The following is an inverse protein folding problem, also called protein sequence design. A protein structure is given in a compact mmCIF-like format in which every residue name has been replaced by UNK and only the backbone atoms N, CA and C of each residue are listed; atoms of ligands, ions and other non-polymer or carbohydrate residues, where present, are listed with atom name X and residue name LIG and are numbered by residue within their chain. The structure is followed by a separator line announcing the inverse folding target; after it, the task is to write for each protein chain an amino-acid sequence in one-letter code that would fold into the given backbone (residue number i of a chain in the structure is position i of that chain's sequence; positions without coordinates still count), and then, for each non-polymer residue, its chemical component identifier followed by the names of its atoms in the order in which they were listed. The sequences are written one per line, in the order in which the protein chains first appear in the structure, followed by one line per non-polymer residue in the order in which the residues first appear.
data_IF_735009579852
#
_entry.id   IF_735009579852
#
_cell.length_a   1.000
_cell.length_b   1.000
_cell.length_c   1.000
_cell.angle_alpha   90.00
_cell.angle_beta   90.00
_cell.angle_gamma   90.00
#
_symmetry.space_group_name_H-M   'P 1'
#
loop_
_entity.id
_entity.type
_entity.pdbx_description
1 polymer ?
#
# COMPACT_ATOMS: atom_id res chain seq x y z
N UNK A 1 8.30 21.36 9.24
CA UNK A 1 8.50 21.40 10.63
C UNK A 1 8.02 20.17 10.93
N UNK A 2 8.09 19.00 11.53
CA UNK A 2 7.76 17.46 12.37
C UNK A 2 7.44 18.68 13.79
N UNK A 3 6.99 17.49 14.43
CA UNK A 3 6.42 17.32 15.49
C UNK A 3 7.22 18.18 16.92
N UNK A 4 5.98 19.20 17.65
CA UNK A 4 6.59 19.71 18.37
C UNK A 4 6.18 19.20 19.75
N UNK A 5 6.82 18.33 20.48
CA UNK A 5 6.83 17.95 22.28
C UNK A 5 6.94 18.21 23.47
N UNK A 6 6.53 18.57 24.27
CA UNK A 6 7.44 18.95 25.07
C UNK A 6 7.55 17.80 26.18
N UNK A 7 8.56 17.59 26.74
CA UNK A 7 9.13 16.36 27.63
C UNK A 7 8.18 15.98 28.32
N UNK A 8 7.83 16.79 28.88
CA UNK A 8 6.71 17.29 29.99
C UNK A 8 5.05 16.06 29.63
N UNK A 9 5.11 16.55 28.24
CA UNK A 9 3.71 15.72 27.72
C UNK A 9 3.61 14.28 27.46
N UNK A 10 5.05 13.77 27.38
CA UNK A 10 5.25 12.78 27.15
C UNK A 10 4.93 11.80 28.14
N UNK A 11 5.05 12.00 29.74
CA UNK A 11 4.52 11.08 31.07
C UNK A 11 2.57 11.15 30.62
N UNK A 12 2.29 12.25 30.03
CA UNK A 12 0.57 11.92 29.63
C UNK A 12 0.16 11.17 28.77
N UNK A 13 0.89 11.05 27.72
CA UNK A 13 0.61 10.60 26.64
C UNK A 13 1.14 8.82 26.17
N UNK A 14 2.13 8.63 27.45
CA UNK A 14 3.02 7.01 27.99
C UNK A 14 1.05 6.73 28.76
N UNK A 15 1.00 7.61 29.38
CA UNK A 15 0.16 7.05 30.78
C UNK A 15 0.35 5.86 31.57
N UNK A 16 -0.41 4.77 31.05
CA UNK A 16 0.08 2.85 31.55
C UNK A 16 0.92 3.16 31.07
N UNK A 17 1.62 3.39 29.79
CA UNK A 17 3.14 2.04 29.25
C UNK A 17 4.37 3.11 30.30
N UNK A 18 3.89 4.07 31.06
CA UNK A 18 5.22 4.59 31.49
C UNK A 18 5.57 4.19 32.77
N UNK A 19 6.73 3.67 33.21
CA UNK A 19 7.12 3.10 33.88
C UNK A 19 7.69 4.11 35.04
N UNK A 20 9.20 4.68 34.63
CA UNK A 20 9.32 5.82 35.32
C UNK A 20 10.39 6.65 34.17
N UNK A 21 10.80 7.82 34.44
CA UNK A 21 11.64 8.78 33.90
C UNK A 21 13.16 8.84 34.87
N UNK A 22 14.04 8.64 34.24
CA UNK A 22 15.46 8.92 34.66
C UNK A 22 16.03 10.37 34.07
N UNK A 23 16.97 11.37 35.37
CA UNK A 23 17.25 12.44 34.68
C UNK A 23 16.44 13.83 34.20
N UNK A 24 15.45 14.26 34.65
CA UNK A 24 14.45 14.66 34.37
C UNK A 24 14.91 16.21 33.45
N UNK A 25 14.42 16.41 32.47
CA UNK A 25 14.31 18.41 32.29
C UNK A 25 13.32 18.28 31.73
N UNK A 26 12.81 19.28 32.73
CA UNK A 26 10.79 19.50 32.25
C UNK A 26 10.52 20.62 31.39
N UNK A 27 11.91 21.35 30.58
CA UNK A 27 11.95 22.89 29.90
C UNK A 27 11.64 22.78 28.88
N UNK A 28 12.43 21.26 28.09
CA UNK A 28 12.63 21.27 26.63
C UNK A 28 11.36 20.70 25.65
N UNK A 29 11.61 20.99 24.95
CA UNK A 29 10.48 20.92 23.46
C UNK A 29 11.62 19.76 22.55
N UNK A 30 11.14 18.94 22.38
CA UNK A 30 11.59 18.13 21.06
C UNK A 30 11.04 18.67 19.93
N UNK A 31 12.03 18.58 18.77
CA UNK A 31 11.63 19.23 17.69
C UNK A 31 10.97 18.01 16.49
N UNK A 32 11.25 16.56 17.14
CA UNK A 32 10.93 15.24 16.00
C UNK A 32 10.96 14.40 17.05
N UNK A 33 10.45 12.74 16.37
CA UNK A 33 10.99 11.87 17.25
C UNK A 33 11.99 10.82 15.99
N UNK A 34 12.75 10.51 16.39
CA UNK A 34 13.46 9.42 15.40
C UNK A 34 13.54 7.65 15.78
N UNK A 35 13.33 7.22 15.08
CA UNK A 35 13.80 5.37 15.26
C UNK A 35 15.03 4.84 14.76
N UNK A 36 15.65 5.89 13.89
CA UNK A 36 16.68 6.01 13.34
C UNK A 36 18.21 6.87 13.79
N UNK A 37 18.67 6.41 14.78
CA UNK A 37 20.03 7.23 15.02
C UNK A 37 20.94 7.80 14.22
N UNK A 38 20.81 7.23 12.39
CA UNK A 38 22.06 7.47 11.60
C UNK A 38 21.33 8.80 11.05
N UNK A 39 20.05 8.79 11.00
CA UNK A 39 19.17 10.18 10.96
C UNK A 39 18.87 11.70 11.89
N UNK A 40 18.83 10.69 13.27
CA UNK A 40 18.89 11.94 14.39
C UNK A 40 18.98 13.32 13.93
N UNK A 41 18.50 14.68 14.42
CA UNK A 41 18.95 15.54 14.24
C UNK A 41 19.08 16.33 15.70
N UNK A 42 19.42 17.57 16.04
CA UNK A 42 19.51 17.64 17.38
C UNK A 42 18.27 18.47 17.59
N UNK A 43 18.00 18.27 18.81
CA UNK A 43 16.46 18.53 19.04
C UNK A 43 15.32 17.45 19.35
N UNK A 44 16.10 16.54 18.66
CA UNK A 44 14.82 15.16 18.62
C UNK A 44 14.84 14.45 19.50
N UNK A 45 13.72 13.05 19.96
CA UNK A 45 13.54 12.13 20.60
C UNK A 45 14.09 10.98 19.90
N UNK A 46 14.73 10.50 20.81
CA UNK A 46 15.61 8.87 20.52
C UNK A 46 14.33 7.77 20.61
N UNK A 47 13.70 7.11 19.59
CA UNK A 47 13.02 6.36 20.17
C UNK A 47 13.70 4.47 19.65
N UNK A 48 13.90 4.26 20.64
CA UNK A 48 14.55 2.68 20.79
C UNK A 48 13.55 1.35 20.34
N UNK A 49 13.45 0.91 19.64
CA UNK A 49 12.20 0.02 18.78
C UNK A 49 13.09 -1.35 19.16
N UNK A 50 12.01 -2.35 19.40
CA UNK A 50 13.10 -3.94 19.10
C UNK A 50 12.20 -4.53 18.13
N UNK A 51 13.28 -5.23 17.27
CA UNK A 51 12.64 -6.40 16.10
C UNK A 51 13.09 -7.36 15.92
N UNK A 52 12.99 -8.61 15.34
CA UNK A 52 12.93 -9.54 15.43
C UNK A 52 14.58 -9.67 15.02
N UNK A 53 15.02 -9.15 14.60
CA UNK A 53 17.29 -9.17 14.07
C UNK A 53 17.77 -8.19 14.70
N UNK A 54 17.22 -6.85 15.12
CA UNK A 54 17.75 -6.00 15.78
C UNK A 54 17.06 -5.40 16.92
N UNK A 55 18.09 -4.69 18.36
CA UNK A 55 17.82 -4.32 18.93
C UNK A 55 18.12 -2.06 19.15
N UNK A 56 16.91 -1.82 18.88
CA UNK A 56 17.23 -0.13 18.96
C UNK A 56 17.88 0.75 20.17
N UNK A 57 18.06 -0.53 21.31
CA UNK A 57 18.69 0.21 22.62
C UNK A 57 20.53 0.00 21.96
N UNK A 58 20.73 -0.83 21.41
CA UNK A 58 22.19 -1.10 21.09
C UNK A 58 22.38 0.96 19.86
N UNK A 59 21.79 1.26 19.77
CA UNK A 59 22.44 2.63 19.31
C UNK A 59 22.04 3.67 20.21
N UNK A 60 21.39 3.75 21.27
CA UNK A 60 21.44 4.70 22.13
C UNK A 60 22.79 5.59 22.45
N UNK A 61 23.27 4.82 22.88
CA UNK A 61 24.96 5.30 23.17
C UNK A 61 25.51 6.55 22.05
N UNK A 62 25.16 6.02 20.37
CA UNK A 62 25.27 6.85 19.19
C UNK A 62 23.86 8.05 19.31
N UNK A 63 22.52 7.66 19.56
CA UNK A 63 21.84 8.75 19.53
C UNK A 63 21.74 9.84 20.42
N UNK A 64 22.13 9.75 21.83
CA UNK A 64 22.45 10.58 22.36
C UNK A 64 23.37 12.12 22.69
N UNK A 65 24.24 11.66 21.68
CA UNK A 65 24.89 12.74 21.05
C UNK A 65 24.11 14.23 20.65
N UNK A 66 22.90 13.59 20.05
CA UNK A 66 21.96 14.96 19.32
C UNK A 66 20.65 15.00 20.06
N UNK A 67 19.90 13.44 20.42
CA UNK A 67 18.95 13.43 21.03
C UNK A 67 19.06 13.98 22.52
N UNK A 68 17.95 15.02 22.38
CA UNK A 68 17.67 15.82 24.08
C UNK A 68 16.70 15.01 24.97
N UNK A 69 16.11 13.43 24.71
CA UNK A 69 15.39 12.26 25.52
C UNK A 69 15.55 11.25 24.49
N UNK A 70 15.54 10.27 25.41
CA UNK A 70 15.83 8.85 24.70
C UNK A 70 14.14 8.43 25.36
N UNK A 71 13.67 7.29 24.54
CA UNK A 71 12.40 6.65 24.96
C UNK A 71 13.05 5.05 25.21
N UNK A 72 12.97 4.35 26.03
CA UNK A 72 13.50 3.23 26.03
C UNK A 72 12.55 1.35 26.85
N UNK A 73 12.44 0.52 26.88
CA UNK A 73 11.99 -0.12 27.28
C UNK A 73 12.69 -0.78 28.85
N UNK A 74 13.84 -0.54 28.99
CA UNK A 74 15.21 -0.87 29.77
C UNK A 74 16.14 0.51 30.48
N UNK A 75 16.16 0.24 31.98
CA UNK A 75 16.80 2.03 32.08
C UNK A 75 18.43 1.85 31.69
N UNK A 76 18.71 2.56 30.89
CA UNK A 76 20.73 2.25 30.49
C UNK A 76 21.49 2.94 31.08
N UNK A 77 22.67 2.85 31.48
CA UNK A 77 24.07 3.44 31.74
C UNK A 77 24.21 4.35 30.72
N UNK A 78 23.43 5.86 30.94
CA UNK A 78 24.18 6.45 29.94
C UNK A 78 25.32 7.46 30.64
N UNK A 79 26.19 7.87 29.16
CA UNK A 79 27.64 8.79 29.75
C UNK A 79 26.96 10.14 29.91
N UNK A 80 25.98 10.96 29.45
CA UNK A 80 25.56 12.26 29.48
C UNK A 80 23.99 12.19 30.79
N UNK A 81 23.51 13.35 30.83
CA UNK A 81 21.94 13.48 31.56
C UNK A 81 21.18 13.05 30.99
N UNK A 82 21.11 12.92 29.90
CA UNK A 82 20.12 12.69 28.97
C UNK A 82 19.19 12.22 29.70
N UNK A 83 17.66 12.87 29.68
CA UNK A 83 16.23 11.83 30.48
C UNK A 83 16.07 10.60 29.47
N UNK A 84 15.75 10.08 29.85
CA UNK A 84 15.32 8.80 29.88
C UNK A 84 13.87 8.23 30.48
N UNK A 85 13.08 7.96 29.23
CA UNK A 85 11.74 7.91 29.44
C UNK A 85 11.49 6.34 29.25
N UNK A 86 11.55 5.84 30.65
CA UNK A 86 11.13 3.94 29.89
C UNK A 86 9.71 3.58 30.24
N UNK A 87 9.43 2.89 29.38
CA UNK A 87 8.24 2.95 28.85
C UNK A 87 8.18 1.12 28.90
N UNK A 88 6.74 0.37 29.32
CA UNK A 88 6.66 -1.16 28.91
C UNK A 88 6.82 -1.75 27.95
N UNK A 89 6.44 -0.63 26.44
CA UNK A 89 6.59 -1.09 25.12
C UNK A 89 6.64 0.27 24.60
N UNK A 90 7.88 -0.02 23.96
CA UNK A 90 8.44 1.13 22.63
C UNK A 90 7.57 1.67 21.50
N UNK A 91 7.26 0.23 21.17
CA UNK A 91 6.23 0.26 20.00
C UNK A 91 5.05 1.14 20.04
N UNK A 92 4.55 0.54 21.46
CA UNK A 92 3.02 0.87 21.74
C UNK A 92 3.11 2.85 22.54
N UNK A 93 4.61 3.61 22.60
CA UNK A 93 4.55 4.31 22.94
C UNK A 93 4.69 5.27 21.57
N UNK A 94 5.45 4.67 20.43
CA UNK A 94 5.88 5.33 19.05
C UNK A 94 4.08 5.88 18.45
N UNK A 95 3.31 4.81 19.02
CA UNK A 95 1.69 4.59 18.77
C UNK A 95 0.97 5.80 19.22
N UNK A 96 1.52 5.54 20.59
CA UNK A 96 0.77 6.92 20.91
C UNK A 96 1.14 8.40 20.68
N UNK A 97 2.56 8.37 20.86
CA UNK A 97 2.66 9.53 20.14
C UNK A 97 2.10 10.23 18.81
N UNK A 98 2.15 8.87 18.40
CA UNK A 98 1.70 9.43 16.49
C UNK A 98 0.03 9.78 16.38
N UNK A 99 -0.68 8.69 17.54
CA UNK A 99 -2.12 9.52 17.73
C UNK A 99 -2.26 10.56 18.48
N UNK A 100 -1.66 10.92 19.66
CA UNK A 100 -1.98 12.16 20.24
C UNK A 100 -1.19 13.23 19.38
N UNK A 101 -0.18 12.70 18.24
CA UNK A 101 0.33 14.39 17.46
C UNK A 101 -1.22 14.57 16.51
N UNK A 102 -1.55 13.53 16.10
CA UNK A 102 -3.31 13.38 15.03
C UNK A 102 -4.23 14.11 15.35
N UNK A 103 -3.99 13.63 16.71
CA UNK A 103 -5.38 14.62 16.91
C UNK A 103 -5.49 16.19 17.42
N UNK A 104 -4.18 17.08 17.01
CA UNK A 104 -3.89 18.23 17.08
C UNK A 104 -4.83 18.64 15.53
N UNK A 105 -4.82 17.77 14.98
CA UNK A 105 -5.53 18.41 13.36
C UNK A 105 -6.67 17.90 13.15
N UNK A 106 -7.57 18.54 12.75
CA UNK A 106 -9.04 18.92 12.41
C UNK A 106 -9.18 18.27 11.03
N UNK A 107 -7.99 17.99 10.14
CA UNK A 107 -8.21 17.67 8.63
C UNK A 107 -8.73 16.33 8.17
N UNK A 108 -9.35 16.15 7.13
CA UNK A 108 -9.61 15.00 6.59
C UNK A 108 -8.41 13.82 6.80
N UNK A 109 -9.00 13.02 7.21
CA UNK A 109 -7.87 11.92 6.94
C UNK A 109 -8.33 10.80 6.37
N UNK A 110 -7.93 9.66 5.36
CA UNK A 110 -8.40 9.38 4.25
C UNK A 110 -7.70 7.54 4.43
N UNK A 111 -8.29 6.74 5.62
CA UNK A 111 -7.59 5.61 5.46
C UNK A 111 -7.94 4.24 5.18
N UNK A 112 -6.87 3.55 3.77
CA UNK A 112 -6.99 3.00 2.44
C UNK A 112 -6.68 1.33 3.00
N UNK A 113 -7.36 0.53 2.58
CA UNK A 113 -6.94 -0.96 2.99
C UNK A 113 -7.73 -1.68 1.81
N UNK A 114 -7.18 -2.76 1.35
CA UNK A 114 -7.77 -3.62 0.48
C UNK A 114 -6.86 -4.93 -0.35
N UNK A 115 -6.78 -5.62 -0.46
CA UNK A 115 -6.29 -7.46 -1.05
C UNK A 115 -5.58 -6.22 -1.86
N UNK A 116 -5.79 -5.95 -3.04
CA UNK A 116 -5.15 -5.56 -3.90
C UNK A 116 -5.37 -3.70 -4.45
N UNK A 117 -4.40 -2.78 -5.02
CA UNK A 117 -5.06 -1.85 -5.50
C UNK A 117 -4.54 -0.63 -4.17
N UNK A 118 -4.44 -0.67 -3.51
CA UNK A 118 -4.21 0.38 -1.83
C UNK A 118 -3.38 1.06 -2.60
N UNK A 119 -1.99 1.11 -3.20
CA UNK A 119 -1.00 2.13 -3.57
C UNK A 119 -1.09 2.96 -4.53
N UNK A 120 -2.35 2.28 -5.36
CA UNK A 120 -2.59 2.78 -6.82
C UNK A 120 -3.57 3.89 -6.59
N UNK A 121 -4.67 3.40 -5.54
CA UNK A 121 -6.27 4.35 -5.02
C UNK A 121 -5.39 5.48 -4.23
N UNK A 122 -4.36 4.99 -3.10
CA UNK A 122 -3.74 6.23 -2.74
C UNK A 122 -3.15 7.22 -3.35
N UNK A 123 -1.93 6.91 -4.08
CA UNK A 123 -1.75 7.76 -5.32
C UNK A 123 -2.99 8.70 -6.31
N UNK A 124 -3.76 7.89 -6.64
CA UNK A 124 -5.10 8.54 -7.32
C UNK A 124 -5.74 9.45 -6.33
N UNK A 125 -6.12 9.10 -5.18
CA UNK A 125 -6.82 10.39 -4.42
C UNK A 125 -5.99 10.88 -3.99
N UNK A 126 -4.44 10.87 -3.72
CA UNK A 126 -3.47 11.72 -2.93
C UNK A 126 -3.80 12.98 -4.62
N UNK A 127 -3.83 12.46 -5.30
CA UNK A 127 -3.45 13.52 -6.66
C UNK A 127 -4.72 14.27 -6.73
N UNK A 128 -6.15 14.12 -6.94
CA UNK A 128 -7.04 14.28 -6.81
C UNK A 128 -7.46 15.24 -5.40
N UNK A 129 -7.04 14.91 -4.50
CA UNK A 129 -6.58 16.04 -3.62
C UNK A 129 -5.83 17.25 -3.69
N UNK A 130 -5.12 17.20 -4.28
CA UNK A 130 -4.10 18.19 -4.70
C UNK A 130 -4.81 19.17 -5.70
N UNK A 131 -5.63 19.22 -6.09
CA UNK A 131 -6.20 20.03 -6.98
C UNK A 131 -6.83 21.03 -5.68
N UNK A 132 -6.76 20.85 -4.66
CA UNK A 132 -7.74 21.99 -3.99
C UNK A 132 -6.77 22.36 -2.35
N UNK A 133 -5.86 21.22 -1.96
CA UNK A 133 -5.18 21.44 -1.16
C UNK A 133 -3.75 21.09 -1.20
N UNK A 134 -3.00 20.92 0.36
CA UNK A 134 -1.40 20.82 0.72
C UNK A 134 -2.00 18.71 0.86
N UNK A 135 -1.21 17.79 0.27
CA UNK A 135 -1.55 15.90 0.69
C UNK A 135 -0.71 15.52 1.36
N UNK A 136 -0.60 14.82 2.43
CA UNK A 136 0.24 14.17 2.96
C UNK A 136 -0.24 12.83 2.96
N UNK A 137 0.69 12.31 1.96
CA UNK A 137 0.47 10.67 1.67
C UNK A 137 1.34 9.64 2.43
N UNK A 138 1.18 8.20 3.03
CA UNK A 138 1.95 7.16 3.08
C UNK A 138 3.35 7.12 1.90
N UNK A 139 4.70 7.33 2.48
CA UNK A 139 5.18 7.52 1.65
C UNK A 139 5.86 5.61 1.50
N UNK A 140 6.40 5.45 -0.07
CA UNK A 140 7.15 4.12 -0.25
C UNK A 140 5.81 2.99 0.65
N UNK A 141 6.06 2.08 1.42
CA UNK A 141 4.98 0.76 1.87
C UNK A 141 5.45 0.89 3.18
N UNK A 142 5.55 2.05 4.41
CA UNK A 142 4.91 3.03 5.33
C UNK A 142 3.83 2.39 5.82
N UNK A 143 3.40 1.33 5.55
CA UNK A 143 1.36 0.93 5.94
C UNK A 143 1.22 0.43 7.13
N UNK A 144 2.39 -0.17 8.10
CA UNK A 144 2.50 -1.31 9.03
C UNK A 144 2.14 -0.23 10.05
N UNK A 145 2.18 -1.37 11.53
CA UNK A 145 2.49 -0.49 12.92
C UNK A 145 3.69 0.43 13.37
N UNK A 146 4.49 0.49 12.23
CA UNK A 146 5.67 1.27 12.63
C UNK A 146 5.43 2.75 11.27
N UNK A 147 5.18 2.31 10.31
CA UNK A 147 5.39 3.09 9.10
C UNK A 147 3.91 4.23 9.05
N UNK A 148 2.88 3.79 9.65
CA UNK A 148 1.84 4.69 10.07
C UNK A 148 2.09 5.56 11.12
N UNK A 149 2.37 5.35 12.15
CA UNK A 149 3.04 6.30 13.38
C UNK A 149 4.38 7.44 12.44
N UNK A 150 5.14 6.89 11.41
CA UNK A 150 6.02 7.60 10.97
C UNK A 150 5.48 8.69 10.08
N UNK A 151 4.41 8.14 9.37
CA UNK A 151 3.64 9.08 8.33
C UNK A 151 3.20 10.03 9.06
N UNK A 152 1.75 10.08 9.91
CA UNK A 152 1.35 10.77 11.20
C UNK A 152 2.29 11.73 11.52
N UNK A 153 3.28 11.10 12.09
CA UNK A 153 4.20 12.49 12.73
C UNK A 153 4.60 13.37 11.69
N UNK A 154 4.88 13.39 10.60
CA UNK A 154 4.26 14.31 9.48
C UNK A 154 3.66 15.38 9.27
N UNK A 155 2.42 15.40 9.88
CA UNK A 155 1.38 16.16 9.29
C UNK A 155 2.08 17.63 10.08
N UNK A 156 1.77 18.75 9.14
CA UNK A 156 1.96 19.70 9.46
C UNK A 156 0.80 20.32 9.46
N UNK A 157 0.42 21.94 10.13
CA UNK A 157 -0.69 23.03 9.93
C UNK A 157 -0.82 23.03 8.38
N UNK A 158 0.40 22.99 7.99
CA UNK A 158 -0.27 23.23 6.33
C UNK A 158 -0.62 22.34 5.04
N UNK A 159 -0.74 21.03 5.88
CA UNK A 159 -1.51 20.11 5.68
C UNK A 159 -3.04 20.04 5.55
N UNK A 160 -3.91 19.84 4.45
CA UNK A 160 -5.18 20.15 4.68
C UNK A 160 -5.78 18.68 3.78
N UNK A 161 -5.26 17.97 3.32
CA UNK A 161 -5.99 16.34 3.87
C UNK A 161 -4.77 15.43 3.76
N UNK A 162 -4.72 14.18 4.63
CA UNK A 162 -3.64 12.66 4.64
C UNK A 162 -4.69 12.02 4.52
N UNK A 163 -3.32 10.96 3.70
CA UNK A 163 -3.96 9.37 2.71
C UNK A 163 -3.30 8.78 3.58
N UNK A 164 -3.75 7.99 4.09
CA UNK A 164 -3.04 6.93 5.28
C UNK A 164 -2.91 5.22 4.24
N UNK A 165 -2.34 4.46 3.87
CA UNK A 165 -2.55 3.07 3.33
C UNK A 165 -2.42 2.32 4.33
N UNK A 166 -2.74 1.55 4.82
CA UNK A 166 -2.73 0.37 5.59
C UNK A 166 -2.92 -1.11 5.16
N UNK A 167 -1.58 -1.67 5.56
CA UNK A 167 -1.58 -2.93 5.18
C UNK A 167 -1.78 -4.24 6.18
N UNK A 168 -2.01 -4.88 6.34
CA UNK A 168 -2.25 -6.06 6.89
C UNK A 168 -1.25 -7.59 6.79
N UNK A 169 -1.34 -8.22 7.45
CA UNK A 169 -0.51 -9.78 7.24
C UNK A 169 -1.76 -10.95 8.48
N UNK A 170 -2.03 -10.26 9.16
CA UNK A 170 -3.46 -10.81 10.57
C UNK A 170 -4.35 -10.26 10.54
N UNK A 171 -5.29 -10.85 11.72
CA UNK A 171 -6.30 -10.17 12.44
C UNK A 171 -5.82 -9.31 13.49
N UNK A 172 -6.56 -7.91 13.94
CA UNK A 172 -6.42 -7.06 15.01
C UNK A 172 -5.42 -5.42 14.27
N UNK A 173 -4.37 -6.11 12.91
CA UNK A 173 -3.50 -5.39 12.52
C UNK A 173 -3.92 -3.92 11.99
N UNK A 174 -5.53 -3.53 11.29
CA UNK A 174 -6.07 -3.07 10.61
C UNK A 174 -6.49 -2.21 11.95
N UNK A 175 -7.59 -2.81 12.87
CA UNK A 175 -8.12 -2.41 13.96
C UNK A 175 -6.74 -1.57 14.34
N UNK A 176 -5.61 -1.45 14.54
CA UNK A 176 -4.64 -1.31 15.70
C UNK A 176 -4.49 0.40 15.01
N UNK A 177 -3.97 -0.17 13.48
CA UNK A 177 -3.43 1.01 12.59
C UNK A 177 -4.75 2.34 12.94
N UNK A 178 -6.37 1.94 12.35
CA UNK A 178 -7.52 2.84 12.68
C UNK A 178 -7.37 3.13 13.76
N UNK A 179 -7.19 2.55 14.91
CA UNK A 179 -7.27 3.57 16.02
C UNK A 179 -6.30 4.64 16.29
N UNK A 180 -5.11 4.33 15.57
CA UNK A 180 -3.96 5.35 15.75
C UNK A 180 -4.11 6.50 14.54
N UNK A 181 -4.52 6.34 13.29
CA UNK A 181 -4.85 7.07 12.40
C UNK A 181 -6.11 7.92 12.62
N UNK A 182 -7.10 7.43 13.54
CA UNK A 182 -8.27 7.86 13.45
C UNK A 182 -8.66 7.94 12.10
N UNK A 183 -9.10 7.60 10.98
CA UNK A 183 -9.55 8.13 10.02
C UNK A 183 -11.01 8.80 9.97
N UNK A 184 -11.38 9.90 9.52
CA UNK A 184 -12.70 10.28 8.68
C UNK A 184 -13.24 9.78 7.76
N UNK A 185 -12.55 9.16 6.82
CA UNK A 185 -13.05 8.54 5.51
C UNK A 185 -12.01 6.95 5.32
N UNK A 186 -12.95 5.83 5.43
CA UNK A 186 -12.30 4.63 5.25
C UNK A 186 -12.85 4.20 3.75
N UNK A 187 -11.55 3.61 2.78
CA UNK A 187 -11.89 2.87 1.81
C UNK A 187 -11.42 1.66 1.82
N UNK A 188 -12.27 0.64 1.61
CA UNK A 188 -11.43 -0.88 1.13
C UNK A 188 -11.61 -1.10 -0.47
N UNK A 189 -10.54 -1.41 -0.56
CA UNK A 189 -10.44 -1.10 -2.11
C UNK A 189 -11.52 -2.79 -2.99
N UNK A 190 -11.07 -3.99 -2.12
CA UNK A 190 -11.57 -4.99 -2.24
C UNK A 190 -11.06 -6.38 -1.61
N UNK A 191 -11.87 -7.14 -1.48
CA UNK A 191 -11.23 -8.56 -0.87
C UNK A 191 -11.13 -9.56 -1.59
N UNK A 192 -9.67 -10.03 -1.53
CA UNK A 192 -9.46 -11.50 -2.29
C UNK A 192 -8.91 -12.28 -1.86
N UNK A 193 -7.49 -12.84 -2.72
CA UNK A 193 -6.85 -14.04 -1.71
C UNK A 193 -5.82 -13.58 -0.91
N UNK A 194 -5.35 -11.94 -1.55
CA UNK A 194 -4.00 -11.74 -0.65
C UNK A 194 -3.73 -11.75 1.05
N UNK A 195 -3.15 -13.07 1.55
CA UNK A 195 -2.39 -13.48 2.94
C UNK A 195 -3.28 -14.35 3.19
N UNK A 196 -4.24 -15.22 2.66
CA UNK A 196 -5.14 -16.22 2.50
C UNK A 196 -4.59 -17.23 3.47
N UNK A 197 -2.92 -17.54 3.22
CA UNK A 197 -2.22 -18.88 3.81
C UNK A 197 -2.32 -18.40 4.87
N UNK A 198 -1.98 -17.64 5.39
CA UNK A 198 -2.65 -16.62 6.89
C UNK A 198 -3.76 -16.54 7.72
N UNK A 199 -4.49 -15.93 6.85
CA UNK A 199 -5.82 -15.39 8.06
C UNK A 199 -6.64 -17.25 7.18
N UNK A 200 -6.71 -18.13 6.21
CA UNK A 200 -7.29 -19.25 6.01
C UNK A 200 -8.18 -19.17 4.79
N UNK A 201 -9.19 -18.26 4.80
CA UNK A 201 -10.19 -18.14 4.01
C UNK A 201 -10.31 -16.19 3.46
N UNK A 202 -11.58 -16.20 2.54
CA UNK A 202 -11.65 -15.07 2.14
C UNK A 202 -12.48 -13.98 2.73
N UNK A 203 -13.53 -14.95 3.86
CA UNK A 203 -13.90 -14.09 4.96
C UNK A 203 -13.50 -13.84 5.73
N UNK A 204 -12.29 -14.32 6.64
CA UNK A 204 -11.64 -14.11 7.50
C UNK A 204 -10.77 -12.89 7.28
N UNK A 205 -10.29 -13.10 5.55
CA UNK A 205 -9.94 -11.68 4.96
C UNK A 205 -10.51 -10.15 4.84
N UNK A 206 -12.17 -10.45 4.57
CA UNK A 206 -12.83 -9.57 4.45
C UNK A 206 -12.90 -8.70 5.77
N UNK A 207 -13.04 -9.80 6.57
CA UNK A 207 -13.32 -9.34 8.69
C UNK A 207 -12.05 -8.67 8.69
N UNK A 208 -10.88 -8.87 8.47
CA UNK A 208 -9.81 -8.45 8.79
C UNK A 208 -9.60 -6.65 8.49
N UNK A 209 -9.94 -6.80 7.22
CA UNK A 209 -10.30 -5.47 6.31
C UNK A 209 -11.29 -4.47 6.82
N UNK A 210 -12.41 -4.94 7.38
CA UNK A 210 -13.70 -4.45 7.57
C UNK A 210 -13.17 -3.93 9.13
N UNK A 211 -12.08 -4.61 10.04
CA UNK A 211 -11.51 -3.70 11.22
C UNK A 211 -11.50 -2.18 10.79
N UNK A 212 -11.31 -2.19 9.87
CA UNK A 212 -11.32 -0.71 9.05
C UNK A 212 -12.25 0.08 9.57
N UNK A 213 -13.72 -0.10 9.30
CA UNK A 213 -14.72 0.52 9.30
C UNK A 213 -15.39 0.30 11.26
N UNK A 214 -14.87 -0.92 11.39
CA UNK A 214 -15.49 -1.38 13.11
C UNK A 214 -14.55 -0.09 14.07
N UNK A 215 -13.63 0.48 13.33
CA UNK A 215 -12.40 1.01 14.46
C UNK A 215 -12.52 2.25 14.15
N UNK A 216 -13.63 2.74 13.17
CA UNK A 216 -13.53 4.62 12.79
C UNK A 216 -15.17 4.91 13.77
N UNK A 217 -14.85 5.96 13.55
CA UNK A 217 -15.92 7.21 14.08
C UNK A 217 -17.02 6.60 13.58
N UNK A 218 -18.44 6.51 14.44
CA UNK A 218 -19.52 6.37 13.60
C UNK A 218 -20.23 7.64 12.92
N UNK A 219 -19.47 8.75 12.59
CA UNK A 219 -19.39 10.24 11.73
C UNK A 219 -18.84 10.11 10.70
N UNK A 220 -17.37 8.94 10.33
CA UNK A 220 -17.05 9.08 9.80
C UNK A 220 -17.67 8.54 8.17
N UNK A 221 -17.35 8.40 7.28
CA UNK A 221 -18.15 7.63 6.03
C UNK A 221 -16.80 6.23 5.14
N UNK A 222 -17.67 5.65 4.72
CA UNK A 222 -16.83 4.26 4.75
C UNK A 222 -17.35 4.37 2.88
N UNK A 223 -16.22 4.00 2.61
CA UNK A 223 -15.80 4.36 0.68
C UNK A 223 -15.80 2.60 0.52
N UNK A 224 -16.67 1.94 -0.29
CA UNK A 224 -16.71 0.65 -0.81
C UNK A 224 -16.99 0.29 -2.11
N UNK A 225 -16.02 -0.75 -2.74
CA UNK A 225 -16.11 -1.17 -3.66
C UNK A 225 -17.81 -2.09 -4.13
N UNK A 226 -18.39 -1.61 -4.97
CA UNK A 226 -19.67 -2.52 -4.88
C UNK A 226 -19.41 -3.42 -5.81
N UNK A 227 -18.42 -3.92 -6.63
CA UNK A 227 -18.31 -5.17 -7.33
C UNK A 227 -17.93 -5.87 -6.70
N UNK A 228 -17.59 -6.11 -5.16
CA UNK A 228 -17.12 -7.44 -4.85
C UNK A 228 -18.17 -7.44 -3.61
N UNK A 229 -19.10 -8.51 -3.41
CA UNK A 229 -20.27 -8.36 -3.31
C UNK A 229 -19.51 -9.44 -1.23
N UNK A 230 -18.55 -9.65 -1.45
CA UNK A 230 -17.60 -9.97 0.13
C UNK A 230 -17.50 -8.94 0.85
N UNK A 231 -17.27 -8.15 0.23
CA UNK A 231 -17.19 -6.87 1.27
C UNK A 231 -17.95 -6.21 1.61
N UNK A 232 -19.22 -5.67 0.76
CA UNK A 232 -20.45 -5.25 0.61
C UNK A 232 -21.06 -6.21 2.04
N UNK A 233 -21.68 -7.24 1.76
CA UNK A 233 -21.85 -8.03 2.83
C UNK A 233 -21.05 -7.79 3.98
N UNK A 234 -19.93 -8.17 3.97
CA UNK A 234 -19.19 -8.09 5.61
C UNK A 234 -19.42 -6.80 5.92
N UNK A 235 -18.89 -5.76 4.86
CA UNK A 235 -19.16 -4.40 5.72
C UNK A 235 -20.39 -3.85 6.92
N UNK A 236 -21.48 -4.23 5.93
CA UNK A 236 -23.13 -4.39 6.39
C UNK A 236 -23.02 -5.11 7.69
N UNK A 237 -21.82 -5.81 8.12
CA UNK A 237 -22.28 -6.52 9.39
C UNK A 237 -21.58 -6.00 10.71
N UNK A 238 -20.95 -5.09 10.23
CA UNK A 238 -20.19 -4.15 11.05
C UNK A 238 -19.75 -2.59 11.14
N UNK A 239 -20.51 -2.07 10.47
CA UNK A 239 -21.02 -0.69 9.74
C UNK A 239 -22.09 -0.24 9.26
N UNK A 240 -22.51 0.75 10.92
CA UNK A 240 -23.88 1.81 10.38
C UNK A 240 -24.05 3.00 9.71
N UNK A 241 -22.80 3.68 9.72
CA UNK A 241 -22.50 4.60 9.49
C UNK A 241 -22.85 5.34 8.08
N UNK A 242 -22.58 6.06 7.61
CA UNK A 242 -22.63 6.62 6.12
C UNK A 242 -21.92 5.61 5.44
N UNK A 243 -22.24 5.32 4.03
CA UNK A 243 -21.42 4.53 3.18
C UNK A 243 -21.59 4.91 1.61
N UNK A 244 -20.63 5.15 0.98
CA UNK A 244 -20.51 5.68 -0.58
C UNK A 244 -20.00 4.52 -1.47
N UNK A 245 -20.95 3.87 -1.87
CA UNK A 245 -20.24 2.70 -2.55
C UNK A 245 -20.07 3.22 -4.36
N UNK A 246 -19.18 2.67 -5.00
CA UNK A 246 -18.85 2.80 -6.25
C UNK A 246 -18.25 1.22 -7.08
N UNK A 247 -18.19 1.44 -8.31
CA UNK A 247 -17.89 -0.11 -9.08
C UNK A 247 -18.13 0.75 -10.67
N UNK A 248 -18.01 -0.26 -11.23
CA UNK A 248 -18.15 -0.30 -13.07
C UNK A 248 -19.06 -1.57 -13.22
N UNK A 249 -20.07 -2.22 -12.28
CA UNK A 249 -21.31 -2.86 -12.68
C UNK A 249 -22.07 -2.04 -12.30
N UNK A 250 -21.85 -1.25 -10.54
CA UNK A 250 -23.22 -0.48 -10.25
C UNK A 250 -22.41 0.07 -8.81
N UNK A 251 -23.17 0.63 -7.86
CA UNK A 251 -22.59 1.37 -6.84
C UNK A 251 -23.45 3.21 -6.54
N UNK A 252 -23.43 3.90 -6.25
CA UNK A 252 -23.67 4.98 -5.60
C UNK A 252 -22.85 6.01 -6.66
N UNK A 253 -21.68 5.42 -7.36
CA UNK A 253 -20.79 6.33 -8.20
C UNK A 253 -20.42 5.06 -9.37
N UNK A 254 -21.08 5.15 -10.00
CA UNK A 254 -21.15 4.29 -11.65
C UNK A 254 -19.95 4.92 -12.57
N UNK A 255 -19.32 4.09 -12.81
CA UNK A 255 -18.37 4.53 -13.66
C UNK A 255 -18.12 3.40 -14.99
N UNK A 256 -18.48 3.93 -16.29
CA UNK A 256 -18.36 3.23 -18.02
C UNK A 256 -17.42 3.64 -18.42
N UNK A 257 -16.56 2.53 -18.72
CA UNK A 257 -15.23 2.32 -19.84
C UNK A 257 -15.92 3.00 -20.90
N UNK A 258 -15.37 4.70 -21.79
CA UNK A 258 -15.69 4.63 -23.15
C UNK A 258 -14.86 4.05 -23.79
N UNK A 259 -13.36 4.43 -23.74
CA UNK A 259 -11.83 3.81 -24.47
C UNK A 259 -11.08 3.85 -23.23
N UNK A 260 -10.15 2.83 -23.83
CA UNK A 260 -8.68 2.98 -23.11
C UNK A 260 -8.24 4.06 -22.01
N UNK A 261 -8.94 5.30 -22.37
CA UNK A 261 -8.42 6.41 -21.84
C UNK A 261 -9.62 6.97 -21.15
N UNK A 262 -10.80 6.80 -21.22
CA UNK A 262 -11.84 7.65 -21.00
C UNK A 262 -13.02 6.80 -20.17
N UNK A 263 -13.09 7.59 -19.12
CA UNK A 263 -14.88 6.71 -18.22
C UNK A 263 -15.44 8.15 -17.99
N UNK A 264 -16.94 7.28 -18.61
CA UNK A 264 -17.94 8.58 -18.57
C UNK A 264 -18.31 8.09 -16.69
N UNK A 265 -18.75 9.09 -15.84
CA UNK A 265 -19.43 9.38 -14.75
C UNK A 265 -20.18 10.48 -14.55
N UNK A 266 -21.52 9.98 -14.30
CA UNK A 266 -23.12 10.70 -14.52
C UNK A 266 -22.97 11.38 -15.52
N UNK A 267 -23.14 11.09 -16.82
CA UNK A 267 -23.12 11.82 -18.38
C UNK A 267 -21.66 12.38 -18.41
N UNK A 268 -20.74 12.35 -17.54
CA UNK A 268 -19.45 13.30 -17.75
C UNK A 268 -18.24 12.47 -18.23
N UNK A 269 -17.50 12.63 -19.40
CA UNK A 269 -16.47 12.39 -19.38
C UNK A 269 -14.97 12.31 -18.88
N UNK A 270 -14.23 11.68 -18.32
CA UNK A 270 -13.13 12.33 -17.67
C UNK A 270 -12.18 10.85 -17.92
N UNK A 271 -10.85 11.75 -18.46
CA UNK A 271 -9.55 10.65 -18.72
C UNK A 271 -9.22 9.66 -17.83
N UNK A 272 -8.89 8.72 -18.32
CA UNK A 272 -8.12 7.52 -17.03
C UNK A 272 -6.54 7.87 -17.12
N UNK A 273 -6.62 8.07 -15.59
CA UNK A 273 -4.89 8.74 -15.65
C UNK A 273 -3.98 7.45 -15.48
N UNK A 274 -4.25 6.02 -15.22
CA UNK A 274 -3.95 4.80 -15.26
C UNK A 274 -4.81 4.07 -15.98
N UNK A 275 -4.07 2.78 -16.99
CA UNK A 275 -4.92 2.14 -18.54
C UNK A 275 -5.54 0.97 -17.31
N UNK A 276 -6.47 0.14 -17.84
CA UNK A 276 -6.76 -1.12 -17.24
C UNK A 276 -8.05 -0.83 -16.49
N UNK A 277 -8.95 -2.05 -16.46
CA UNK A 277 -10.39 -1.99 -15.62
C UNK A 277 -10.26 -1.74 -14.60
N UNK A 278 -9.28 -2.20 -13.35
CA UNK A 278 -9.13 -2.48 -12.31
C UNK A 278 -8.35 -0.99 -11.75
N UNK A 279 -7.68 -0.21 -12.90
CA UNK A 279 -7.47 1.60 -12.60
C UNK A 279 -8.36 2.25 -12.48
N UNK A 280 -9.39 2.19 -13.38
CA UNK A 280 -10.43 2.62 -13.17
C UNK A 280 -11.79 2.65 -12.14
N UNK A 281 -11.76 1.63 -11.69
CA UNK A 281 -12.37 1.39 -10.38
C UNK A 281 -11.63 1.87 -9.18
N UNK A 282 -9.90 1.52 -9.58
CA UNK A 282 -9.28 2.60 -8.00
C UNK A 282 -9.48 4.39 -8.35
N UNK A 283 -9.37 4.55 -10.10
CA UNK A 283 -10.24 5.69 -10.10
C UNK A 283 -11.51 6.65 -9.21
N UNK A 284 -12.42 5.50 -9.76
CA UNK A 284 -13.41 6.09 -8.94
C UNK A 284 -13.88 5.97 -7.57
N UNK A 285 -12.86 5.07 -6.84
CA UNK A 285 -12.86 5.18 -5.24
C UNK A 285 -11.84 6.33 -5.31
N UNK A 286 -11.72 7.36 -6.03
CA UNK A 286 -10.82 8.62 -5.35
C UNK A 286 -12.06 9.84 -5.52
N UNK A 287 -12.99 9.33 -6.80
CA UNK A 287 -13.53 10.14 -7.33
C UNK A 287 -15.20 10.72 -5.82
N UNK A 288 -15.09 8.77 -5.11
CA UNK A 288 -16.30 8.64 -4.21
C UNK A 288 -15.42 9.69 -3.01
N UNK A 289 -14.03 9.62 -2.52
CA UNK A 289 -13.42 10.14 -2.06
C UNK A 289 -13.61 12.30 -1.76
N UNK A 290 -13.67 12.30 -3.31
CA UNK A 290 -13.73 13.61 -3.79
C UNK A 290 -15.17 14.42 -3.23
N UNK A 291 -16.03 13.08 -4.03
CA UNK A 291 -17.54 13.91 -3.54
C UNK A 291 -17.74 13.89 -2.40
N UNK A 292 -17.84 13.14 -1.16
CA UNK A 292 -17.82 12.87 0.18
C UNK A 292 -16.99 14.16 1.24
N UNK A 293 -16.30 14.87 0.19
CA UNK A 293 -15.55 16.25 1.03
C UNK A 293 -15.87 17.40 0.17
N UNK A 294 -16.83 17.00 -1.10
CA UNK A 294 -17.32 18.01 -1.91
C UNK A 294 -16.90 18.87 -2.79
N UNK A 295 -15.43 18.73 -3.14
CA UNK A 295 -13.92 18.28 -4.16
C UNK A 295 -15.04 18.87 -5.35
N UNK A 296 -14.65 19.86 -6.35
CA UNK A 296 -14.82 20.18 -7.09
C UNK A 296 -14.30 19.32 -8.17
N UNK A 297 -15.11 18.56 -9.28
CA UNK A 297 -14.26 17.70 -10.23
C UNK A 297 -13.92 18.39 -11.59
N UNK A 298 -14.38 19.67 -12.10
CA UNK A 298 -14.19 20.30 -13.23
C UNK A 298 -12.46 20.19 -13.31
N UNK A 299 -11.73 19.86 -12.51
CA UNK A 299 -10.39 20.16 -12.99
C UNK A 299 -9.61 18.66 -13.47
N UNK A 300 -10.81 17.58 -13.20
CA UNK A 300 -10.35 16.33 -13.30
C UNK A 300 -10.68 16.06 -14.85
N UNK A 301 -11.27 16.87 -15.78
CA UNK A 301 -11.68 16.61 -17.28
C UNK A 301 -10.55 17.61 -18.00
N UNK A 302 -9.37 17.57 -17.59
CA UNK A 302 -8.12 18.02 -17.97
C UNK A 302 -7.25 16.68 -18.04
N UNK A 303 -6.43 16.11 -18.61
CA UNK A 303 -5.89 14.97 -18.11
C UNK A 303 -4.85 15.11 -17.38
N UNK A 304 -3.98 14.38 -16.13
CA UNK A 304 -3.37 15.01 -15.17
C UNK A 304 -2.35 13.45 -15.05
N UNK A 305 -1.67 13.88 -14.59
CA UNK A 305 -0.18 12.60 -14.77
C UNK A 305 -0.18 11.88 -12.93
N UNK A 306 -0.36 11.08 -12.85
CA UNK A 306 -0.21 10.22 -11.57
C UNK A 306 0.60 8.94 -11.88
N UNK A 307 1.92 9.38 -10.88
CA UNK A 307 3.30 8.55 -10.48
C UNK A 307 3.11 7.62 -9.75
N UNK A 308 3.02 6.34 -10.15
CA UNK A 308 2.97 5.46 -9.12
C UNK A 308 4.84 4.75 -8.78
N UNK A 309 5.13 4.47 -7.86
CA UNK A 309 6.02 3.58 -7.47
C UNK A 309 6.23 2.54 -8.25
N UNK A 310 7.77 2.45 -8.56
CA UNK A 310 8.14 1.38 -9.48
C UNK A 310 7.83 0.35 -9.14
N UNK A 311 7.84 -0.90 -10.54
CA UNK A 311 7.09 -1.67 -10.66
C UNK A 311 5.56 -1.90 -10.30
N UNK A 312 4.89 -1.05 -10.27
CA UNK A 312 3.46 -0.55 -10.73
C UNK A 312 2.76 0.30 -12.39
N UNK A 313 2.50 -0.50 -12.91
CA UNK A 313 1.78 0.19 -13.92
C UNK A 313 2.78 1.25 -14.57
N UNK A 314 4.12 0.67 -14.42
CA UNK A 314 5.07 1.19 -15.37
C UNK A 314 5.62 0.78 -16.97
N UNK A 315 5.30 1.86 -17.38
CA UNK A 315 5.51 1.28 -18.92
C UNK A 315 7.08 1.79 -19.70
N UNK A 316 7.80 0.52 -20.28
CA UNK A 316 8.71 1.45 -20.66
C UNK A 316 8.93 1.39 -22.57
N UNK A 317 9.09 2.17 -23.32
CA UNK A 317 9.27 2.08 -24.67
C UNK A 317 10.32 1.78 -24.87
N UNK A 318 10.69 0.45 -26.13
CA UNK A 318 12.41 -0.23 -26.33
C UNK A 318 12.39 0.25 -27.86
N UNK A 319 13.36 0.10 -28.45
CA UNK A 319 13.24 0.32 -29.62
C UNK A 319 12.22 -1.01 -30.30
N UNK A 320 12.22 -0.20 -31.91
CA UNK A 320 11.07 -1.51 -32.51
C UNK A 320 9.95 -1.79 -31.90
N UNK A 321 9.29 -0.43 -31.68
CA UNK A 321 7.72 -0.53 -30.71
C UNK A 321 7.71 -1.27 -29.47
N UNK A 322 8.84 -1.69 -29.27
CA UNK A 322 8.91 -3.14 -27.97
C UNK A 322 8.46 -2.19 -26.70
N UNK A 323 6.88 -2.60 -25.86
CA UNK A 323 6.95 -1.97 -24.83
C UNK A 323 6.86 -3.09 -23.66
N UNK A 324 7.62 -2.96 -22.46
CA UNK A 324 7.96 -3.61 -21.37
C UNK A 324 6.22 -3.02 -20.42
N UNK A 325 6.19 -3.73 -19.86
CA UNK A 325 4.68 -3.87 -18.50
C UNK A 325 4.90 -3.73 -17.37
N UNK A 326 5.58 -3.12 -16.48
CA UNK A 326 6.15 -3.31 -15.39
C UNK A 326 5.57 -3.43 -14.42
N UNK A 327 5.08 -4.85 -13.80
CA UNK A 327 3.34 -5.21 -12.69
C UNK A 327 4.39 -5.57 -11.38
N UNK A 328 6.64 -5.29 -11.10
CA UNK A 328 6.91 -6.54 -10.57
C UNK A 328 7.05 -5.92 -9.08
N UNK A 329 6.26 -5.02 -8.85
CA UNK A 329 6.39 -5.03 -7.34
C UNK A 329 5.41 -5.76 -6.17
N UNK A 330 4.81 -6.55 -6.74
CA UNK A 330 3.66 -7.72 -6.35
C UNK A 330 2.73 -8.49 -6.81
N UNK A 331 2.61 -9.52 -6.00
CA UNK A 331 1.48 -10.39 -7.10
C UNK A 331 0.53 -11.08 -6.05
N UNK A 332 -0.37 -11.47 -6.68
CA UNK A 332 -1.65 -12.07 -5.70
C UNK A 332 -3.07 -12.62 -7.01
N UNK A 333 -3.28 -13.59 -6.87
CA UNK A 333 -4.53 -14.09 -7.99
C UNK A 333 -5.36 -13.24 -8.41
N UNK A 334 -6.07 -12.31 -8.21
CA UNK A 334 -6.86 -10.83 -8.81
C UNK A 334 -5.69 -10.19 -9.42
N UNK A 335 -4.40 -9.52 -8.89
CA UNK A 335 -3.93 -8.78 -9.40
C UNK A 335 -2.87 -9.55 -10.09
N UNK A 336 -2.72 -10.90 -10.85
CA UNK A 336 -1.97 -11.18 -11.91
C UNK A 336 -2.87 -11.49 -12.86
N UNK A 337 -4.28 -12.01 -12.69
CA UNK A 337 -5.49 -11.70 -14.06
C UNK A 337 -5.78 -10.66 -14.73
N UNK A 338 -6.16 -9.64 -13.59
CA UNK A 338 -6.06 -8.27 -13.70
C UNK A 338 -4.87 -7.35 -14.87
N UNK A 339 -3.42 -7.72 -14.61
CA UNK A 339 -2.03 -7.48 -15.47
C UNK A 339 -2.18 -8.51 -16.90
N UNK A 340 -2.48 -9.74 -16.67
CA UNK A 340 -2.92 -10.19 -17.92
C UNK A 340 -4.00 -9.97 -19.41
N UNK A 341 -5.11 -9.65 -18.45
CA UNK A 341 -5.88 -8.86 -19.34
C UNK A 341 -5.78 -7.51 -19.83
N UNK A 342 -5.30 -6.44 -19.11
CA UNK A 342 -4.19 -5.59 -19.38
C UNK A 342 -3.39 -5.59 -20.78
N UNK A 343 -2.39 -6.65 -20.10
CA UNK A 343 -1.45 -7.19 -21.77
C UNK A 343 -2.30 -7.43 -22.81
N UNK A 344 -3.43 -8.19 -22.70
CA UNK A 344 -4.52 -8.31 -24.02
C UNK A 344 -4.96 -7.61 -24.40
N UNK A 345 -5.27 -6.46 -23.52
CA UNK A 345 -6.11 -5.25 -24.19
C UNK A 345 -4.77 -4.28 -24.60
N UNK A 346 -3.75 -4.30 -24.32
CA UNK A 346 -2.73 -2.95 -24.80
C UNK A 346 -2.20 -4.05 -25.95
N UNK A 347 -2.81 -2.83 -27.22
CA UNK A 347 -2.32 -2.85 -28.80
C UNK A 347 -1.10 -3.11 -28.79
N UNK A 348 -0.68 -4.46 -29.75
CA UNK A 348 0.47 -4.92 -30.27
C UNK A 348 0.45 -5.76 -31.09
N UNK A 349 1.53 -6.33 -31.82
CA UNK A 349 1.58 -7.59 -32.45
C UNK A 349 1.71 -9.02 -31.92
N UNK A 350 2.44 -9.13 -30.75
CA UNK A 350 2.47 -10.20 -29.57
C UNK A 350 2.56 -9.82 -28.22
N UNK A 351 2.18 -10.77 -27.77
CA UNK A 351 1.22 -10.38 -26.56
C UNK A 351 2.11 -11.66 -25.05
N UNK A 352 3.07 -10.96 -24.41
CA UNK A 352 4.00 -11.89 -24.20
C UNK A 352 3.97 -11.91 -21.99
N UNK A 353 4.20 -12.71 -21.82
CA UNK A 353 3.89 -12.65 -20.00
C UNK A 353 4.77 -13.56 -19.22
N UNK A 354 5.49 -12.31 -18.68
CA UNK A 354 6.66 -13.04 -18.09
C UNK A 354 6.53 -13.37 -16.04
N UNK A 355 5.89 -14.21 -15.94
CA UNK A 355 5.41 -14.61 -14.78
C UNK A 355 6.29 -15.56 -13.59
N UNK A 356 6.48 -14.78 -12.31
CA UNK A 356 6.80 -15.54 -11.35
C UNK A 356 5.61 -15.80 -9.95
N UNK A 357 6.75 -16.39 -8.72
CA UNK A 357 6.07 -16.99 -7.82
C UNK A 357 5.05 -15.47 -7.10
N UNK A 358 3.30 -16.38 -6.76
CA UNK A 358 2.60 -15.85 -5.60
C UNK A 358 3.36 -15.91 -4.54
N UNK A 359 3.43 -14.93 -3.69
CA UNK A 359 4.15 -15.51 -1.75
C UNK A 359 2.93 -15.54 -1.26
N UNK A 360 2.86 -16.05 0.05
CA UNK A 360 1.69 -15.78 0.98
C UNK A 360 0.59 -16.72 0.80
N UNK A 361 0.46 -17.44 -0.40
CA UNK A 361 -0.59 -18.22 -0.49
C UNK A 361 -0.77 -19.59 0.48
N UNK A 362 -0.19 -19.87 1.16
CA UNK A 362 -0.13 -21.22 1.71
C UNK A 362 -0.15 -22.75 1.03
N UNK A 363 -1.13 -23.57 1.25
CA UNK A 363 -2.14 -24.65 0.51
C UNK A 363 -2.25 -24.39 -0.66
N UNK A 364 -2.80 -22.87 -0.83
CA UNK A 364 -3.74 -22.75 -1.93
C UNK A 364 -2.75 -22.36 -3.12
N UNK A 365 -1.36 -22.22 -2.85
CA UNK A 365 -0.16 -21.65 -3.58
C UNK A 365 -0.12 -22.94 -5.20
N UNK A 366 -0.77 -23.83 -5.39
CA UNK A 366 -0.52 -24.80 -6.63
C UNK A 366 -1.97 -24.25 -7.28
N UNK A 367 -3.12 -24.47 -6.68
CA UNK A 367 -4.00 -23.80 -7.24
C UNK A 367 -3.83 -22.54 -8.04
N UNK A 368 -3.86 -21.64 -7.23
CA UNK A 368 -3.75 -20.29 -7.73
C UNK A 368 -2.97 -20.06 -8.51
N UNK A 369 -1.82 -20.64 -8.84
CA UNK A 369 -0.93 -20.55 -9.73
C UNK A 369 -1.45 -21.17 -10.99
N UNK A 370 -1.99 -22.35 -11.01
CA UNK A 370 -2.62 -22.79 -12.11
C UNK A 370 -3.86 -22.46 -12.70
N UNK A 371 -4.07 -21.84 -11.85
CA UNK A 371 -5.27 -20.26 -12.07
C UNK A 371 -4.74 -19.26 -13.00
N UNK A 372 -4.26 -18.88 -13.01
CA UNK A 372 -2.92 -18.00 -13.47
C UNK A 372 -2.77 -18.48 -15.04
N UNK A 373 -2.49 -19.90 -14.86
CA UNK A 373 -1.75 -20.61 -16.41
C UNK A 373 -3.46 -20.68 -17.07
N UNK A 374 -4.67 -21.06 -16.36
CA UNK A 374 -5.86 -21.12 -16.86
C UNK A 374 -5.97 -19.53 -17.55
N UNK A 375 -5.82 -18.62 -17.15
CA UNK A 375 -6.21 -17.61 -17.46
C UNK A 375 -4.91 -16.92 -19.01
N UNK A 376 -4.13 -16.87 -18.74
CA UNK A 376 -3.26 -16.75 -19.78
C UNK A 376 -3.56 -17.46 -21.01
N UNK A 377 -3.96 -18.84 -20.88
CA UNK A 377 -4.73 -19.43 -21.67
C UNK A 377 -5.91 -18.87 -22.63
N UNK A 378 -6.79 -18.88 -21.93
CA UNK A 378 -8.22 -18.11 -21.81
C UNK A 378 -8.17 -16.96 -23.02
N UNK A 379 -6.91 -15.69 -22.07
CA UNK A 379 -6.52 -14.65 -22.98
C UNK A 379 -6.09 -15.46 -24.48
N UNK A 380 -5.98 -16.47 -24.73
CA UNK A 380 -5.20 -16.52 -26.22
C UNK A 380 -3.62 -16.04 -26.31
N UNK A 381 -2.96 -15.84 -25.33
CA UNK A 381 -1.30 -15.19 -25.65
C UNK A 381 -0.25 -15.73 -26.09
N UNK A 382 0.76 -15.13 -26.80
CA UNK A 382 1.26 -15.69 -27.88
C UNK A 382 2.74 -16.75 -26.97
N UNK A 383 2.81 -15.93 -25.97
CA UNK A 383 4.22 -16.76 -25.36
C UNK A 383 3.64 -16.46 -23.26
N UNK A 384 4.36 -17.13 -23.08
CA UNK A 384 4.21 -17.57 -21.31
C UNK A 384 5.75 -17.81 -20.92
N UNK A 385 6.72 -16.95 -20.07
CA UNK A 385 7.88 -17.26 -19.63
C UNK A 385 7.24 -17.31 -18.26
N UNK A 386 7.82 -18.57 -17.62
CA UNK A 386 7.53 -18.75 -15.90
C UNK A 386 9.08 -18.25 -15.02
N UNK A 387 9.35 -17.80 -14.42
CA UNK A 387 10.30 -17.92 -13.32
C UNK A 387 9.88 -18.45 -12.09
N UNK A 388 10.39 -19.52 -11.87
CA UNK A 388 9.89 -20.67 -10.87
C UNK A 388 10.92 -20.63 -9.82
N UNK A 389 10.87 -20.04 -8.90
CA UNK A 389 11.55 -20.10 -7.41
C UNK A 389 10.79 -20.96 -6.32
N UNK A 390 9.90 -21.29 -6.76
CA UNK A 390 8.85 -22.57 -5.99
C UNK A 390 8.56 -23.52 -6.78
N UNK A 391 8.28 -24.78 -5.92
CA UNK A 391 7.68 -26.38 -6.86
C UNK A 391 5.84 -25.60 -7.29
N UNK A 392 5.50 -24.77 -6.62
CA UNK A 392 4.38 -24.59 -6.89
C UNK A 392 3.91 -23.51 -7.83
N UNK A 393 5.07 -22.82 -8.57
CA UNK A 393 5.17 -21.46 -9.62
C UNK A 393 4.96 -22.49 -10.65
N UNK A 394 5.56 -23.95 -11.06
CA UNK A 394 5.14 -24.62 -12.34
C UNK A 394 3.81 -25.37 -12.45
N UNK A 395 3.12 -24.97 -11.19
CA UNK A 395 1.87 -25.30 -11.71
C UNK A 395 0.94 -24.22 -12.96
N UNK A 396 1.38 -23.18 -13.07
CA UNK A 396 1.62 -21.85 -14.09
C UNK A 396 1.45 -22.47 -15.40
N UNK A 397 2.96 -23.12 -15.45
CA UNK A 397 2.88 -23.89 -16.32
C UNK A 397 1.88 -25.05 -17.62
N UNK A 398 1.34 -25.79 -15.96
CA UNK A 398 0.15 -26.62 -16.20
C UNK A 398 -0.82 -26.21 -16.89
N UNK A 399 -1.43 -25.35 -15.96
CA UNK A 399 -2.97 -24.39 -16.70
C UNK A 399 -2.88 -23.73 -17.51
N UNK A 400 -1.68 -23.74 -18.34
CA UNK A 400 -1.55 -22.86 -19.41
C UNK A 400 -1.22 -24.11 -20.65
N UNK A 401 -1.25 -25.12 -20.49
CA UNK A 401 -1.30 -26.18 -21.75
C UNK A 401 -2.41 -25.99 -22.95
N UNK A 402 -0.80 -26.13 -23.99
CA UNK A 402 -1.91 -25.02 -25.55
C UNK A 402 -0.94 -23.83 -25.78
N UNK A 403 -0.30 -23.08 -25.08
CA UNK A 403 -0.03 -21.87 -24.98
C UNK A 403 1.60 -22.12 -25.29
N UNK A 404 2.50 -21.20 -26.30
CA UNK A 404 3.91 -21.39 -26.30
C UNK A 404 4.39 -21.27 -24.45
N UNK A 405 4.58 -21.87 -24.09
CA UNK A 405 5.26 -22.15 -22.59
C UNK A 405 6.70 -22.16 -22.47
N UNK A 406 7.49 -21.69 -21.64
CA UNK A 406 8.78 -22.05 -21.12
C UNK A 406 9.04 -21.53 -19.75
N UNK A 407 9.92 -22.68 -19.00
CA UNK A 407 9.76 -22.36 -17.26
C UNK A 407 11.49 -22.51 -17.07
N UNK A 408 11.90 -21.45 -16.45
CA UNK A 408 12.86 -20.63 -15.61
C UNK A 408 13.39 -20.66 -14.54
N UNK A 409 14.98 -21.34 -13.97
CA UNK A 409 14.60 -21.57 -12.57
C UNK A 409 15.89 -20.15 -12.30
N UNK A 410 16.31 -19.63 -13.01
CA UNK A 410 17.56 -18.21 -13.02
C UNK A 410 17.01 -17.31 -14.31
N UNK A 411 17.13 -15.91 -13.35
CA UNK A 411 17.28 -14.88 -14.22
C UNK A 411 17.74 -14.53 -15.64
N UNK A 412 19.28 -15.07 -15.20
CA UNK A 412 19.83 -15.01 -16.44
C UNK A 412 19.49 -15.39 -17.91
N UNK A 413 19.06 -17.10 -17.87
CA UNK A 413 18.28 -17.55 -18.74
C UNK A 413 17.23 -16.94 -19.01
N UNK A 414 16.22 -16.68 -18.80
CA UNK A 414 15.30 -15.54 -18.78
C UNK A 414 15.80 -14.98 -19.48
N UNK A 415 16.45 -13.67 -19.33
CA UNK A 415 16.89 -13.02 -19.83
C UNK A 415 17.40 -12.96 -21.10
N UNK A 416 18.08 -14.19 -21.37
CA UNK A 416 18.71 -14.31 -22.38
C UNK A 416 17.98 -15.04 -23.40
N UNK A 417 16.82 -15.89 -22.98
CA UNK A 417 15.70 -16.44 -23.84
C UNK A 417 14.52 -14.69 -24.18
N UNK A 418 14.27 -14.00 -23.42
CA UNK A 418 13.86 -13.02 -24.11
C UNK A 418 14.55 -12.50 -25.29
N UNK A 419 16.07 -11.90 -24.94
CA UNK A 419 16.86 -10.97 -26.14
C UNK A 419 16.83 -11.76 -27.80
N UNK A 420 16.84 -13.33 -27.40
CA UNK A 420 16.31 -13.75 -28.60
C UNK A 420 15.33 -14.09 -29.20
N UNK A 421 13.85 -13.42 -28.35
CA UNK A 421 12.68 -14.32 -28.81
C UNK A 421 12.10 -12.44 -29.32
N UNK A 422 12.02 -11.69 -28.69
CA UNK A 422 11.58 -10.06 -29.17
C UNK A 422 11.46 -9.66 -30.29
N UNK A 423 10.04 -8.89 -30.56
CA UNK A 423 10.17 -8.90 -32.08
C UNK A 423 9.44 -7.39 -31.96
N UNK A 424 9.73 -6.72 -33.09
CA UNK A 424 9.16 -5.29 -33.14
C UNK A 424 7.65 -5.81 -32.83
N UNK A 425 7.29 -4.52 -32.13
CA UNK A 425 5.35 -4.46 -31.64
C UNK A 425 5.16 -5.75 -30.85
N UNK A 426 6.33 -5.92 -30.12
CA UNK A 426 5.89 -6.72 -28.86
C UNK A 426 5.75 -6.20 -27.30
N UNK A 427 4.14 -6.98 -26.67
CA UNK A 427 3.91 -6.45 -25.14
C UNK A 427 4.36 -7.20 -24.45
N UNK A 428 5.47 -7.20 -23.60
CA UNK A 428 5.73 -7.87 -22.43
C UNK A 428 5.40 -7.18 -21.05
N UNK A 429 4.59 -8.35 -20.85
CA UNK A 429 4.08 -8.23 -19.03
C UNK A 429 5.30 -8.86 -18.12
N UNK A 430 5.71 -7.83 -17.18
CA UNK A 430 6.76 -8.52 -16.17
C UNK A 430 5.89 -8.57 -14.75
N UNK A 431 5.48 -9.94 -14.20
CA UNK A 431 4.64 -9.81 -12.66
C UNK A 431 5.25 -11.12 -12.28
N UNK A 432 5.53 -10.89 -10.58
CA UNK A 432 5.73 -11.92 -9.91
C UNK A 432 5.89 -10.88 -8.17
N UNK A 433 5.85 -11.81 -7.59
CA UNK A 433 6.27 -10.97 -5.64
C UNK A 433 7.42 -10.72 -6.08
N UNK A 434 7.71 -9.19 -5.24
CA UNK A 434 8.55 -8.70 -4.99
C UNK A 434 9.77 -9.71 -4.78
N UNK A 435 10.13 -10.16 -3.69
CA UNK A 435 11.00 -11.37 -3.56
C UNK A 435 11.61 -11.77 -4.75
N UNK A 436 10.86 -12.32 -5.84
CA UNK A 436 10.97 -12.96 -6.67
C UNK A 436 12.01 -11.63 -7.82
N UNK A 437 12.34 -10.87 -7.83
CA UNK A 437 13.20 -10.20 -8.72
C UNK A 437 13.25 -9.86 -9.53
N UNK A 438 12.25 -9.91 -10.34
CA UNK A 438 11.54 -10.34 -11.68
C UNK A 438 11.87 -8.29 -12.39
N UNK A 439 11.93 -7.38 -11.24
CA UNK A 439 12.22 -5.63 -11.41
C UNK A 439 13.63 -5.70 -12.05
N UNK A 440 14.62 -6.87 -11.61
CA UNK A 440 16.12 -6.53 -11.87
C UNK A 440 16.16 -7.17 -13.68
N UNK A 441 15.25 -8.33 -13.82
CA UNK A 441 14.95 -8.66 -15.40
C UNK A 441 14.55 -7.75 -16.11
N UNK A 442 13.67 -6.75 -16.04
CA UNK A 442 12.92 -5.30 -16.37
C UNK A 442 14.20 -4.35 -16.53
N UNK A 443 14.68 -4.09 -15.50
CA UNK A 443 16.39 -3.18 -15.86
C UNK A 443 17.39 -3.39 -16.65
N UNK A 444 17.82 -4.95 -16.86
CA UNK A 444 18.38 -5.33 -17.65
C UNK A 444 18.25 -5.30 -19.33
N UNK A 445 16.66 -5.74 -19.64
CA UNK A 445 16.34 -4.80 -20.79
C UNK A 445 15.86 -3.59 -21.29
N UNK A 446 16.15 -2.48 -20.22
CA UNK A 446 15.51 -1.22 -20.89
C UNK A 446 16.75 -0.39 -21.62
#
# INVERSE_FOLDING_TARGET
MSVNISLVELRSIFASNLIKVVAEDNSAIARGITTDSRSILSEEIFLALVGENFDGHDFVSTAIERAIAVIVNRELSLTTATPQYIVKDTLQAYQQIASWWRDRFSIPVIGITGSVGKTSTKELISQVLSTTGKVLKTQKNYNNEIGVPKTLLQITPEHDYAVIEMAMRGKGEIATLTQIAKPTIGVITNVGTAHIGRLGSRQAIAEAKCELLANMSPQSTAILNHDNPLLISTAATLWQGKTLTYGLIGGDIKGEIESHNTIQIDNESYPLPLPGSHQASNYLAAIAVARTLNINLSPLKTSFTVELPQGRSRRYQLANDITLLDETYNAGLESMEAALKMLKETPGNRHIAVLGTMKELGEYAPQFHYQVGETAKKLELDILLVLADESATKEIVKGATGINTECFTQSEQLISKLQQIMQPGDRILFKASNSVGLNRVVDQLK
#
